data_IF_764582719330
#
_entry.id   IF_764582719330
#
_cell.length_a   1.000
_cell.length_b   1.000
_cell.length_c   1.000
_cell.angle_alpha   90.00
_cell.angle_beta   90.00
_cell.angle_gamma   90.00
#
_symmetry.space_group_name_H-M   'P 1'
#
loop_
_entity.id
_entity.type
_entity.pdbx_description
1 polymer ?
#
# COMPACT_ATOMS: atom_id res chain seq x y z
N UNK A 1 19.26 -33.62 15.11
CA UNK A 1 19.30 -32.46 15.80
C UNK A 1 19.88 -32.51 16.83
N UNK A 2 20.84 -31.52 16.85
CA UNK A 2 21.52 -31.54 18.27
C UNK A 2 21.49 -29.74 18.86
N UNK A 3 20.59 -29.10 18.09
CA UNK A 3 20.31 -27.82 18.46
C UNK A 3 18.88 -27.01 17.96
N UNK A 4 18.56 -25.82 18.19
CA UNK A 4 17.56 -25.47 17.62
C UNK A 4 17.87 -24.80 16.21
N UNK A 5 18.74 -24.37 16.05
CA UNK A 5 19.72 -23.54 14.99
C UNK A 5 19.53 -24.69 13.99
N UNK A 6 20.42 -25.83 14.19
CA UNK A 6 20.35 -27.03 13.10
C UNK A 6 18.45 -27.59 12.65
N UNK A 7 17.54 -27.33 13.74
CA UNK A 7 16.34 -27.45 13.13
C UNK A 7 15.53 -26.24 12.39
N UNK A 8 16.10 -24.80 12.66
CA UNK A 8 15.83 -23.91 12.26
C UNK A 8 16.34 -23.45 10.84
N UNK A 9 17.89 -24.26 10.39
CA UNK A 9 17.91 -24.30 8.92
C UNK A 9 17.70 -24.99 8.13
N UNK A 10 16.92 -26.68 8.93
CA UNK A 10 16.41 -27.68 8.22
C UNK A 10 15.07 -27.23 7.42
N UNK A 11 14.52 -26.34 8.65
CA UNK A 11 13.16 -25.81 8.25
C UNK A 11 12.84 -24.76 6.79
N UNK A 12 14.21 -24.10 6.90
CA UNK A 12 14.20 -22.87 6.49
C UNK A 12 14.60 -23.73 4.41
N UNK A 13 15.30 -24.62 4.37
CA UNK A 13 15.21 -25.75 3.18
C UNK A 13 13.64 -25.84 2.48
N UNK A 14 12.50 -26.18 3.18
CA UNK A 14 11.19 -26.31 2.70
C UNK A 14 10.64 -25.00 2.66
N UNK A 15 11.19 -23.68 3.13
CA UNK A 15 10.49 -22.64 3.30
C UNK A 15 9.60 -22.40 4.51
N UNK A 16 9.98 -23.19 5.32
CA UNK A 16 9.46 -23.33 6.59
C UNK A 16 10.46 -22.33 7.60
N UNK A 17 9.62 -22.13 8.84
CA UNK A 17 9.94 -20.96 9.82
C UNK A 17 9.38 -21.28 11.17
N UNK A 18 10.38 -21.46 12.23
CA UNK A 18 9.71 -21.99 13.89
C UNK A 18 9.33 -20.43 13.91
N UNK A 19 8.04 -20.62 14.53
CA UNK A 19 7.19 -19.49 15.09
C UNK A 19 8.05 -19.04 16.37
N UNK A 20 8.94 -19.88 17.39
CA UNK A 20 10.01 -19.45 18.32
C UNK A 20 10.89 -18.67 18.06
N UNK A 21 11.71 -18.57 16.24
CA UNK A 21 12.34 -17.72 15.98
C UNK A 21 11.98 -16.17 15.52
N UNK A 22 10.94 -15.93 15.64
CA UNK A 22 9.95 -14.44 15.77
C UNK A 22 10.25 -13.96 17.17
N UNK A 23 11.44 -13.25 17.10
CA UNK A 23 11.09 -12.42 18.36
C UNK A 23 9.81 -11.63 18.67
N UNK A 24 9.30 -12.20 20.45
CA UNK A 24 8.07 -11.30 19.88
C UNK A 24 6.75 -11.93 19.05
N UNK A 25 6.67 -13.18 18.73
CA UNK A 25 5.79 -13.82 18.13
C UNK A 25 4.31 -13.75 18.90
N UNK A 26 4.18 -13.99 19.61
CA UNK A 26 3.24 -13.59 21.02
C UNK A 26 3.26 -12.90 21.57
N UNK A 27 2.39 -11.79 22.05
CA UNK A 27 2.17 -10.83 22.92
C UNK A 27 1.03 -11.55 23.64
N UNK A 28 1.22 -11.11 24.94
CA UNK A 28 -0.11 -10.85 25.28
C UNK A 28 -0.90 -9.91 26.04
N UNK A 29 -0.59 -8.79 24.44
CA UNK A 29 -1.47 -7.67 25.01
C UNK A 29 -0.88 -6.76 23.62
N UNK A 30 -1.87 -6.40 22.54
CA UNK A 30 -1.78 -6.08 21.55
C UNK A 30 -0.61 -4.44 21.40
N UNK A 31 0.58 -4.64 20.71
CA UNK A 31 1.03 -3.09 20.94
C UNK A 31 0.71 -2.34 19.82
N UNK A 32 0.71 -1.03 20.51
CA UNK A 32 0.09 0.00 19.45
C UNK A 32 1.13 0.33 18.51
N UNK A 33 1.14 0.02 17.42
CA UNK A 33 2.08 0.48 16.60
C UNK A 33 2.36 1.49 15.70
N UNK A 34 1.17 2.60 15.81
CA UNK A 34 0.89 3.40 15.00
C UNK A 34 0.39 5.27 15.94
N UNK A 35 1.49 5.90 15.99
CA UNK A 35 0.63 7.05 16.54
C UNK A 35 -0.09 7.42 15.92
N UNK A 36 -1.32 7.90 16.27
CA UNK A 36 -2.14 9.17 15.47
C UNK A 36 -1.34 10.15 14.35
N UNK A 37 -1.46 9.77 13.12
CA UNK A 37 -1.18 10.45 12.05
C UNK A 37 -2.08 11.27 11.21
N UNK A 38 -1.71 12.46 11.04
CA UNK A 38 -2.47 13.62 9.95
C UNK A 38 -1.95 13.48 8.34
N UNK A 39 -2.37 13.31 7.52
CA UNK A 39 -1.68 14.21 6.43
C UNK A 39 -2.67 14.67 5.82
N UNK A 40 -2.25 15.99 5.75
CA UNK A 40 -3.08 17.30 5.61
C UNK A 40 -3.40 17.73 4.04
N UNK A 41 -4.33 17.88 3.51
CA UNK A 41 -5.03 17.80 2.23
C UNK A 41 -3.85 18.87 1.19
N UNK A 42 -3.60 19.98 1.69
CA UNK A 42 -2.95 20.84 1.02
C UNK A 42 -1.57 20.35 0.51
N UNK A 43 -1.00 19.53 1.54
CA UNK A 43 0.31 18.72 0.89
C UNK A 43 0.77 17.66 -0.05
N UNK A 44 -0.36 17.22 0.18
CA UNK A 44 -1.16 15.91 -0.38
C UNK A 44 -1.56 16.48 -2.23
N UNK A 45 -2.56 17.56 -1.99
CA UNK A 45 -2.70 18.45 -3.35
C UNK A 45 -1.81 19.18 -4.14
N UNK A 46 -0.51 19.39 -3.35
CA UNK A 46 0.34 20.09 -4.01
C UNK A 46 1.48 19.39 -4.23
N UNK A 47 1.75 17.98 -3.83
CA UNK A 47 2.68 16.99 -4.15
C UNK A 47 2.11 16.28 -5.41
N UNK A 48 0.41 15.97 -5.58
CA UNK A 48 -0.41 15.74 -6.56
C UNK A 48 -0.41 16.63 -7.72
N UNK A 49 -0.16 17.81 -7.87
CA UNK A 49 -0.09 19.41 -8.82
C UNK A 49 1.46 19.16 -9.28
N UNK A 50 2.32 18.78 -8.42
CA UNK A 50 3.79 19.01 -9.20
C UNK A 50 3.65 17.39 -9.86
N UNK A 51 3.39 16.49 -9.40
CA UNK A 51 3.29 15.40 -9.79
C UNK A 51 2.91 15.23 -11.40
N UNK A 52 1.99 16.38 -11.71
CA UNK A 52 0.99 16.29 -13.17
C UNK A 52 1.53 16.97 -13.75
N UNK A 53 2.84 17.81 -13.54
CA UNK A 53 3.76 18.54 -14.23
C UNK A 53 4.84 17.88 -14.96
N UNK A 54 5.57 16.67 -14.05
CA UNK A 54 6.58 15.88 -14.18
C UNK A 54 5.86 14.71 -14.83
N UNK A 55 4.90 13.99 -14.37
CA UNK A 55 4.97 12.65 -14.86
C UNK A 55 3.31 12.14 -15.27
N UNK A 56 3.40 11.67 -16.32
CA UNK A 56 1.71 10.85 -16.84
C UNK A 56 1.28 9.79 -15.44
N UNK A 57 -0.19 10.15 -15.96
CA UNK A 57 -0.73 8.81 -15.17
C UNK A 57 -0.28 7.53 -15.22
N UNK A 58 0.61 6.85 -16.12
CA UNK A 58 1.05 5.98 -16.13
C UNK A 58 2.22 5.25 -15.92
N UNK A 59 3.47 6.53 -15.98
CA UNK A 59 4.69 6.45 -15.48
C UNK A 59 5.28 5.29 -15.24
N UNK A 60 6.36 4.74 -16.03
CA UNK A 60 6.28 3.46 -15.72
C UNK A 60 5.94 2.34 -15.30
N UNK A 61 4.39 2.29 -15.64
CA UNK A 61 3.87 1.41 -15.23
C UNK A 61 3.40 1.38 -13.79
N UNK A 62 3.82 2.11 -12.65
CA UNK A 62 2.96 3.05 -11.93
C UNK A 62 1.58 4.08 -12.07
N UNK A 63 1.66 4.19 -10.81
CA UNK A 63 0.34 5.31 -11.31
C UNK A 63 0.93 6.66 -10.55
N UNK A 64 0.07 8.03 -11.10
CA UNK A 64 0.53 8.94 -10.56
C UNK A 64 -0.08 9.49 -9.25
N UNK A 65 0.48 8.55 -7.86
CA UNK A 65 -0.50 8.33 -6.92
C UNK A 65 0.62 8.57 -5.73
N UNK A 66 -0.14 9.51 -4.61
CA UNK A 66 1.24 9.01 -3.52
C UNK A 66 0.38 8.96 -2.44
N UNK A 67 0.70 7.56 -1.93
CA UNK A 67 0.87 6.85 -0.91
C UNK A 67 1.09 7.43 0.79
N UNK A 68 0.27 7.05 1.13
CA UNK A 68 -0.08 7.81 2.82
C UNK A 68 0.33 6.55 3.93
N UNK A 69 1.64 7.11 3.77
CA UNK A 69 2.95 6.34 4.46
C UNK A 69 3.01 6.18 6.30
N UNK A 70 2.64 5.85 6.86
CA UNK A 70 3.05 5.77 7.96
C UNK A 70 4.50 5.24 8.73
N UNK A 71 5.27 6.46 9.57
CA UNK A 71 6.36 5.71 9.69
C UNK A 71 7.12 4.89 10.34
N UNK A 72 6.02 4.25 11.06
CA UNK A 72 6.02 2.71 12.00
C UNK A 72 5.81 1.81 11.33
N UNK A 73 5.34 1.80 9.75
CA UNK A 73 4.46 0.54 9.08
C UNK A 73 5.03 -0.03 7.98
N UNK A 74 6.46 0.90 7.44
CA UNK A 74 6.75 0.22 6.55
C UNK A 74 6.08 1.63 5.55
N UNK A 75 5.98 0.95 4.04
CA UNK A 75 4.93 1.12 3.24
C UNK A 75 3.55 1.34 2.98
N UNK A 76 3.31 0.96 4.36
CA UNK A 76 1.29 0.77 5.03
C UNK A 76 1.39 2.19 5.46
N UNK A 77 -0.15 2.15 5.15
CA UNK A 77 -1.18 3.55 6.07
C UNK A 77 -0.93 3.11 7.19
N UNK A 78 -1.40 1.83 7.83
CA UNK A 78 -2.43 1.16 8.81
C UNK A 78 -1.76 -0.48 8.56
N UNK A 79 -2.11 -1.28 9.68
CA UNK A 79 -1.87 -2.56 9.86
C UNK A 79 -2.68 -3.03 8.60
N UNK A 80 -3.36 -2.62 8.44
CA UNK A 80 -4.79 -3.57 7.25
C UNK A 80 -4.93 -2.72 5.89
N UNK A 81 -4.96 -1.28 6.02
CA UNK A 81 -5.43 -0.44 4.92
C UNK A 81 -4.06 0.09 4.55
N UNK A 82 -4.09 0.34 3.23
CA UNK A 82 -3.63 1.16 1.87
C UNK A 82 -4.01 2.33 1.80
N UNK A 83 -3.45 3.47 1.48
CA UNK A 83 -3.96 4.54 1.42
C UNK A 83 -3.04 4.96 -0.02
N UNK A 84 -3.69 5.68 -1.14
CA UNK A 84 -2.74 6.22 -1.72
C UNK A 84 -4.41 7.65 -2.54
N UNK A 85 -3.50 8.71 -2.87
CA UNK A 85 -4.80 9.84 -3.22
C UNK A 85 -3.87 9.77 -4.74
N UNK A 86 -4.65 9.84 -5.78
CA UNK A 86 -3.95 9.41 -7.28
C UNK A 86 -4.72 10.82 -8.28
N UNK A 87 -4.33 11.12 -9.03
CA UNK A 87 -4.14 12.35 -9.91
C UNK A 87 -4.65 11.76 -11.14
N UNK A 88 -5.92 11.93 -12.06
CA UNK A 88 -5.94 11.41 -12.97
C UNK A 88 -6.47 13.06 -14.25
N UNK A 89 -6.25 13.55 -15.23
CA UNK A 89 -6.25 14.57 -15.77
C UNK A 89 -7.28 14.66 -16.46
N UNK A 90 -8.00 15.35 -17.06
CA UNK A 90 -9.32 15.30 -18.34
C UNK A 90 -8.66 14.57 -19.62
N UNK A 91 -8.83 13.74 -20.11
CA UNK A 91 -8.61 13.12 -21.39
C UNK A 91 -7.62 11.82 -21.20
N UNK A 92 -7.20 11.56 -19.66
CA UNK A 92 -6.13 10.53 -19.42
C UNK A 92 -7.00 9.20 -18.77
N UNK A 93 -6.74 8.00 -19.25
CA UNK A 93 -6.79 6.56 -19.04
C UNK A 93 -5.93 6.09 -18.11
N UNK A 94 -6.40 5.55 -16.82
CA UNK A 94 -5.46 4.84 -16.37
C UNK A 94 -5.56 3.16 -16.96
N UNK A 95 -4.21 2.40 -17.03
CA UNK A 95 -4.20 1.41 -17.43
C UNK A 95 -4.97 0.09 -16.16
N UNK A 96 -5.98 -1.09 -16.53
CA UNK A 96 -5.96 -1.89 -15.78
C UNK A 96 -5.24 -2.71 -15.31
N UNK A 97 -5.35 -3.25 -13.46
CA UNK A 97 -4.17 -4.19 -13.53
C UNK A 97 -5.23 -4.84 -12.62
N UNK A 98 -4.50 -6.06 -11.62
CA UNK A 98 -5.20 -6.67 -10.75
C UNK A 98 -4.20 -6.66 -9.62
N UNK A 99 -4.71 -6.91 -8.19
CA UNK A 99 -4.40 -7.37 -7.23
C UNK A 99 -5.22 -8.09 -6.60
N UNK A 100 -4.51 -8.36 -5.10
CA UNK A 100 -5.21 -9.80 -4.51
C UNK A 100 -6.22 -9.13 -3.60
N UNK A 101 -5.64 -7.51 -2.94
CA UNK A 101 -6.17 -6.62 -2.54
C UNK A 101 -7.64 -6.33 -2.51
N UNK A 102 -8.54 -6.10 -1.77
CA UNK A 102 -9.96 -5.38 -2.22
C UNK A 102 -9.77 -3.75 -2.12
N UNK A 103 -10.42 -3.24 -3.09
CA UNK A 103 -10.06 -1.60 -3.30
C UNK A 103 -11.30 -1.22 -3.47
N UNK A 104 -11.12 0.10 -2.51
CA UNK A 104 -12.21 1.13 -2.43
C UNK A 104 -11.97 2.18 -3.29
N UNK A 105 -12.71 2.98 -3.96
CA UNK A 105 -12.14 4.43 -4.41
C UNK A 105 -13.11 5.63 -4.55
N UNK A 106 -12.62 6.35 -3.98
CA UNK A 106 -13.26 8.15 -3.41
C UNK A 106 -13.01 8.94 -4.18
N UNK A 107 -13.64 9.46 -4.76
CA UNK A 107 -13.47 10.95 -5.35
C UNK A 107 -13.76 12.00 -4.54
N UNK A 108 -12.53 12.68 -4.46
CA UNK A 108 -12.46 14.01 -3.51
C UNK A 108 -12.59 14.87 -4.44
N UNK A 109 -11.80 15.13 -5.75
CA UNK A 109 -12.12 16.05 -7.08
C UNK A 109 -12.31 15.34 -7.65
N UNK A 110 -13.40 16.16 -8.91
CA UNK A 110 -13.75 15.56 -10.19
C UNK A 110 -14.61 16.54 -10.36
N UNK A 111 -14.78 16.75 -11.58
CA UNK A 111 -16.00 17.30 -12.72
C UNK A 111 -16.84 16.34 -13.28
N UNK A 112 -17.75 16.40 -14.24
CA UNK A 112 -18.22 15.85 -14.61
C UNK A 112 -17.51 15.01 -15.96
N UNK A 113 -17.88 13.81 -15.84
CA UNK A 113 -17.01 12.87 -16.65
C UNK A 113 -16.29 11.79 -16.10
N UNK A 114 -15.94 12.00 -14.70
CA UNK A 114 -15.50 10.85 -14.02
C UNK A 114 -16.08 9.20 -14.13
N UNK A 115 -15.53 8.72 -14.93
CA UNK A 115 -15.86 7.14 -14.79
C UNK A 115 -14.88 6.33 -14.43
N UNK A 116 -15.24 5.64 -12.82
CA UNK A 116 -14.63 4.29 -12.61
C UNK A 116 -15.48 2.95 -13.12
N UNK A 117 -14.56 2.28 -14.34
CA UNK A 117 -15.46 1.08 -14.45
C UNK A 117 -14.44 0.37 -13.96
N UNK A 118 -15.50 -1.09 -12.97
CA UNK A 118 -14.91 -2.18 -12.48
C UNK A 118 -15.06 -2.92 -13.64
N UNK A 119 -14.20 -3.55 -14.50
CA UNK A 119 -14.56 -4.47 -15.36
C UNK A 119 -13.69 -5.91 -14.89
N UNK A 120 -14.13 -6.61 -13.63
CA UNK A 120 -14.01 -7.89 -13.18
C UNK A 120 -14.60 -9.31 -14.11
N UNK A 121 -13.78 -8.83 -15.42
CA UNK A 121 -13.74 -10.25 -16.37
C UNK A 121 -13.52 -11.58 -15.90
N UNK A 122 -13.89 -12.48 -15.32
CA UNK A 122 -13.15 -13.53 -14.82
C UNK A 122 -12.98 -15.07 -16.01
#
# INVERSE_FOLDING_TARGET
MSDLKSLDAELAKDSMRGLWAREEAIRREPVPFGKPMLWKWAKIRAGLEAAGQLITTNYKGARRAISLVHPNMGDSTSHTLNMAVQLVKVGEAVYSHRHTNAAMRFVIEGGEGVAVSNHASW
#
